data_IF_458003707523
#
_entry.id   IF_458003707523
#
_cell.length_a   1.000
_cell.length_b   1.000
_cell.length_c   1.000
_cell.angle_alpha   90.00
_cell.angle_beta   90.00
_cell.angle_gamma   90.00
#
_symmetry.space_group_name_H-M   'P 1'
#
loop_
_entity.id
_entity.type
_entity.pdbx_description
1 polymer ?
#
# COMPACT_ATOMS: atom_id res chain seq x y z
N UNK A 1 -21.47 26.06 31.65
CA UNK A 1 -21.42 25.82 30.16
C UNK A 1 -20.74 24.25 29.84
N UNK A 2 -21.32 23.23 30.55
CA UNK A 2 -20.54 21.92 30.27
C UNK A 2 -21.48 20.91 30.79
N UNK A 3 -22.91 21.26 30.24
CA UNK A 3 -24.40 20.55 30.78
C UNK A 3 -24.86 20.31 29.47
N UNK A 4 -24.64 20.68 28.04
CA UNK A 4 -25.56 20.27 26.94
C UNK A 4 -24.29 19.43 25.83
N UNK A 5 -23.54 18.42 26.02
CA UNK A 5 -23.24 17.11 25.64
C UNK A 5 -23.58 16.02 26.22
N UNK A 6 -24.71 15.53 25.87
CA UNK A 6 -25.72 14.03 26.39
C UNK A 6 -26.26 13.92 25.13
N UNK A 7 -26.72 14.60 24.04
CA UNK A 7 -26.92 14.21 22.48
C UNK A 7 -26.02 13.86 22.11
N UNK A 8 -25.44 12.85 21.37
CA UNK A 8 -24.55 11.98 20.65
C UNK A 8 -25.05 12.68 19.09
N UNK A 9 -26.14 13.08 19.02
CA UNK A 9 -26.81 13.26 17.56
C UNK A 9 -26.97 15.40 17.45
N UNK A 10 -26.28 15.62 18.61
CA UNK A 10 -25.63 17.39 18.19
C UNK A 10 -24.78 17.78 17.38
N UNK A 11 -25.32 18.97 16.69
CA UNK A 11 -24.07 19.46 15.55
C UNK A 11 -22.75 19.40 16.33
N UNK A 12 -22.45 20.15 17.62
CA UNK A 12 -21.18 19.76 18.15
C UNK A 12 -20.44 18.54 18.30
N UNK A 13 -21.21 17.66 18.79
CA UNK A 13 -20.39 16.45 18.77
C UNK A 13 -19.98 15.92 17.55
N UNK A 14 -21.15 15.80 16.19
CA UNK A 14 -20.71 15.59 15.38
C UNK A 14 -19.24 16.35 14.42
N UNK A 15 -19.59 17.51 14.84
CA UNK A 15 -18.26 18.71 14.01
C UNK A 15 -17.20 18.19 15.02
N UNK A 16 -16.65 17.66 16.16
CA UNK A 16 -16.12 17.43 17.24
C UNK A 16 -15.25 16.24 16.68
N UNK A 17 -16.28 15.13 16.20
CA UNK A 17 -15.88 13.97 15.50
C UNK A 17 -14.82 14.00 14.55
N UNK A 18 -15.63 14.75 13.75
CA UNK A 18 -15.06 15.04 12.16
C UNK A 18 -14.06 15.90 12.27
N UNK A 19 -13.57 16.51 13.12
CA UNK A 19 -12.41 17.75 13.28
C UNK A 19 -11.32 16.62 14.01
N UNK A 20 -11.28 15.79 14.72
CA UNK A 20 -10.69 14.61 15.45
C UNK A 20 -10.21 13.50 14.21
N UNK A 21 -11.46 13.04 13.94
CA UNK A 21 -11.32 12.26 12.26
C UNK A 21 -10.05 13.12 11.40
N UNK A 22 -10.28 14.04 11.09
CA UNK A 22 -9.70 14.74 9.84
C UNK A 22 -8.20 14.64 10.68
N UNK A 23 -7.85 15.13 11.95
CA UNK A 23 -6.79 14.97 12.23
C UNK A 23 -5.98 14.02 12.67
N UNK A 24 -6.70 13.00 12.81
CA UNK A 24 -6.23 11.32 12.82
C UNK A 24 -5.82 11.25 11.44
N UNK A 25 -6.30 11.33 10.35
CA UNK A 25 -6.14 10.75 9.00
C UNK A 25 -4.90 11.55 8.43
N UNK A 26 -4.91 13.15 8.69
CA UNK A 26 -3.70 14.06 8.59
C UNK A 26 -2.37 13.51 9.19
N UNK A 27 -2.74 13.29 10.16
CA UNK A 27 -1.65 12.64 11.42
C UNK A 27 -1.12 11.17 10.81
N UNK A 28 -1.55 10.27 10.86
CA UNK A 28 -1.05 9.31 9.49
C UNK A 28 -0.92 9.49 8.28
N UNK A 29 -1.70 9.83 7.45
CA UNK A 29 -0.83 10.03 6.42
C UNK A 29 0.59 11.00 5.89
N UNK A 30 0.74 11.59 7.53
CA UNK A 30 2.30 12.63 7.47
C UNK A 30 3.41 11.30 7.94
N UNK A 31 3.07 10.50 8.54
CA UNK A 31 3.64 9.57 9.23
C UNK A 31 3.85 7.77 8.28
N UNK A 32 3.63 8.05 7.13
CA UNK A 32 3.24 6.87 6.24
C UNK A 32 4.63 6.44 5.54
N UNK A 33 5.45 5.39 5.94
CA UNK A 33 6.67 4.96 5.20
C UNK A 33 6.33 2.80 4.64
N UNK A 34 7.62 2.73 4.36
CA UNK A 34 7.38 1.75 3.90
C UNK A 34 7.76 0.29 4.86
N UNK A 35 8.13 0.91 5.96
CA UNK A 35 8.28 0.19 7.30
C UNK A 35 7.14 0.21 8.18
N UNK A 36 6.36 1.12 8.12
CA UNK A 36 5.33 1.11 9.06
C UNK A 36 4.06 1.14 7.95
N UNK A 37 3.69 0.70 6.63
CA UNK A 37 2.57 1.09 5.88
C UNK A 37 1.11 -0.30 6.38
N UNK A 38 1.99 -1.44 6.87
CA UNK A 38 0.89 -1.74 6.92
C UNK A 38 0.12 -1.89 8.31
N UNK A 39 1.17 -1.34 9.62
CA UNK A 39 0.29 -0.62 10.29
C UNK A 39 -0.33 0.76 10.28
N UNK A 40 -0.21 1.14 9.65
CA UNK A 40 -0.91 2.72 9.20
C UNK A 40 -2.18 2.22 8.54
N UNK A 41 -1.84 1.12 7.52
CA UNK A 41 -3.73 1.14 6.87
C UNK A 41 -4.34 -0.01 7.70
N UNK A 42 -3.82 -0.58 9.26
CA UNK A 42 -5.01 -0.76 9.84
C UNK A 42 -5.43 -0.22 10.80
N UNK A 43 -4.68 1.30 10.76
CA UNK A 43 -4.92 2.21 11.98
C UNK A 43 -5.80 2.97 10.86
N UNK A 44 -5.83 3.56 9.64
CA UNK A 44 -6.15 4.40 8.69
C UNK A 44 -7.48 4.03 8.51
N UNK A 45 -7.79 2.60 8.08
CA UNK A 45 -8.86 1.99 7.83
C UNK A 45 -8.63 0.31 8.33
N UNK A 46 -9.21 0.14 9.25
CA UNK A 46 -9.50 -1.05 10.17
C UNK A 46 -10.42 -1.74 10.09
N UNK A 47 -11.45 -1.01 8.67
CA UNK A 47 -12.37 -1.77 7.86
C UNK A 47 -12.22 -1.54 6.37
N UNK A 48 -11.03 -1.27 5.87
CA UNK A 48 -11.28 -1.09 4.43
C UNK A 48 -9.64 -1.80 3.80
N UNK A 49 -9.83 -3.10 3.64
CA UNK A 49 -9.22 -3.68 2.82
C UNK A 49 -9.09 -3.80 1.22
N UNK A 50 -9.88 -3.52 0.97
CA UNK A 50 -10.30 -2.93 -0.47
C UNK A 50 -9.07 -2.35 -1.18
N UNK A 51 -7.89 -3.01 -1.29
CA UNK A 51 -6.99 -2.53 -1.58
C UNK A 51 -7.11 -1.93 -3.27
N UNK A 52 -7.38 -0.90 -3.50
CA UNK A 52 -7.94 -0.71 -4.98
C UNK A 52 -6.08 -0.51 -6.14
N UNK A 53 -6.25 -1.27 -6.73
CA UNK A 53 -5.09 -0.94 -7.53
C UNK A 53 -5.69 0.68 -8.53
N UNK A 54 -3.90 1.50 -8.56
CA UNK A 54 -4.57 2.66 -8.90
C UNK A 54 -4.72 2.84 -10.02
N UNK A 55 -5.87 3.01 -10.93
CA UNK A 55 -6.00 3.22 -12.16
C UNK A 55 -5.99 2.37 -12.93
N UNK A 56 -6.93 2.38 -13.96
CA UNK A 56 -7.41 0.75 -15.38
C UNK A 56 -5.68 1.61 -16.10
N UNK A 57 -5.09 0.56 -16.59
CA UNK A 57 -4.54 0.87 -17.39
C UNK A 57 -4.56 1.41 -18.95
N UNK A 58 -5.92 1.32 -19.30
CA UNK A 58 -6.57 2.31 -20.65
C UNK A 58 -6.21 3.90 -20.26
N UNK A 59 -6.29 3.87 -18.62
CA UNK A 59 -5.60 5.98 -18.33
C UNK A 59 -4.28 5.94 -18.69
N UNK A 60 -3.06 4.73 -18.67
CA UNK A 60 -2.15 5.04 -18.45
C UNK A 60 -1.13 5.37 -20.06
N UNK A 61 -2.12 4.47 -20.91
CA UNK A 61 -1.88 4.61 -22.10
C UNK A 61 -2.74 5.70 -23.02
N UNK A 62 -3.91 6.46 -22.55
CA UNK A 62 -4.36 7.24 -23.00
C UNK A 62 -3.97 8.51 -22.89
N UNK A 63 -2.88 8.81 -21.44
CA UNK A 63 -2.17 10.31 -20.96
C UNK A 63 -1.34 10.07 -22.06
N UNK A 64 -0.19 8.85 -22.15
CA UNK A 64 0.71 8.83 -22.57
C UNK A 64 0.43 9.45 -24.23
N UNK A 65 -0.43 8.92 -25.04
CA UNK A 65 -0.82 9.18 -26.37
C UNK A 65 -1.00 10.83 -26.29
N UNK A 66 -1.70 11.27 -25.42
CA UNK A 66 -2.16 12.72 -25.17
C UNK A 66 -1.08 13.47 -25.05
N UNK A 67 -0.11 13.36 -23.87
CA UNK A 67 0.87 13.78 -24.30
C UNK A 67 2.30 13.42 -25.50
N UNK A 68 2.26 12.82 -25.95
CA UNK A 68 2.74 12.76 -27.14
C UNK A 68 2.22 13.00 -28.23
N UNK A 69 1.18 13.33 -28.43
CA UNK A 69 0.39 13.87 -30.12
C UNK A 69 0.94 15.25 -30.21
N UNK A 70 1.14 15.36 -29.92
CA UNK A 70 1.76 16.98 -29.87
C UNK A 70 3.64 16.91 -29.35
N UNK A 71 4.38 16.58 -29.95
CA UNK A 71 5.48 16.81 -28.83
C UNK A 71 5.78 18.13 -28.65
N UNK A 72 6.17 18.18 -27.37
CA UNK A 72 7.04 19.83 -26.74
C UNK A 72 7.66 19.59 -25.93
N UNK A 73 9.06 19.73 -25.57
CA UNK A 73 9.92 19.34 -24.79
C UNK A 73 9.40 18.94 -23.56
N UNK A 74 8.76 19.88 -22.81
CA UNK A 74 7.44 19.52 -21.42
C UNK A 74 7.38 18.47 -21.41
N UNK A 75 6.46 18.57 -22.50
CA UNK A 75 5.43 17.00 -22.37
C UNK A 75 5.83 15.66 -22.84
N UNK A 76 7.09 15.72 -23.42
CA UNK A 76 8.01 14.78 -24.03
C UNK A 76 8.81 14.19 -22.49
N UNK A 77 9.53 14.87 -21.61
CA UNK A 77 9.74 14.82 -20.62
C UNK A 77 8.77 14.35 -19.45
N UNK A 78 7.51 14.95 -19.63
CA UNK A 78 6.38 14.58 -18.43
C UNK A 78 6.40 12.77 -18.73
N UNK A 79 6.06 12.61 -20.24
CA UNK A 79 6.03 11.27 -21.00
C UNK A 79 6.85 10.21 -20.67
N UNK A 80 8.46 10.26 -20.52
CA UNK A 80 9.48 10.05 -20.09
C UNK A 80 9.06 9.58 -19.00
N UNK A 81 9.15 10.80 -17.67
CA UNK A 81 9.21 10.28 -16.48
C UNK A 81 7.71 9.34 -16.17
N UNK A 82 6.74 9.59 -16.61
CA UNK A 82 5.30 8.82 -16.65
C UNK A 82 5.80 7.21 -16.72
N UNK A 83 6.18 7.09 -18.05
CA UNK A 83 6.99 5.39 -18.15
C UNK A 83 7.66 4.78 -17.78
N UNK A 84 8.78 5.99 -17.15
CA UNK A 84 9.95 4.84 -16.50
C UNK A 84 8.99 4.37 -15.00
N UNK A 85 8.27 4.68 -14.71
CA UNK A 85 7.52 4.50 -13.54
C UNK A 85 6.57 3.14 -13.76
N UNK A 86 6.17 3.31 -14.52
CA UNK A 86 4.63 2.80 -14.85
C UNK A 86 4.89 1.39 -16.36
N UNK A 87 6.26 1.79 -16.71
CA UNK A 87 6.59 1.22 -18.03
C UNK A 87 6.54 -0.29 -18.00
N UNK A 88 7.00 -0.87 -17.19
CA UNK A 88 7.18 -2.45 -16.49
C UNK A 88 5.97 -3.07 -16.67
N UNK A 89 4.89 -2.39 -15.79
CA UNK A 89 3.57 -2.93 -15.52
C UNK A 89 2.57 -2.71 -17.06
N UNK A 90 2.68 -1.58 -17.90
CA UNK A 90 2.09 -1.59 -19.03
C UNK A 90 2.80 -2.63 -20.19
N UNK A 91 4.01 -2.99 -20.06
CA UNK A 91 4.22 -3.77 -21.10
C UNK A 91 4.18 -5.10 -20.70
N UNK A 92 3.74 -5.73 -18.85
CA UNK A 92 3.25 -6.86 -18.94
C UNK A 92 1.77 -7.24 -19.45
N UNK A 93 0.75 -6.18 -19.23
CA UNK A 93 -0.55 -6.20 -19.55
C UNK A 93 -0.81 -5.64 -20.71
N UNK A 94 -0.56 -4.58 -21.38
CA UNK A 94 -0.46 -4.11 -23.15
C UNK A 94 0.83 -4.02 -23.50
N UNK A 95 1.63 -5.38 -23.94
CA UNK A 95 2.37 -5.08 -24.75
C UNK A 95 2.91 -4.35 -26.23
N UNK A 96 1.87 -4.54 -26.52
CA UNK A 96 1.00 -4.13 -27.89
C UNK A 96 0.55 -2.25 -27.57
N UNK A 97 0.17 -1.74 -26.56
CA UNK A 97 0.18 -0.28 -26.69
C UNK A 97 1.59 0.28 -26.11
N UNK A 98 2.28 -0.36 -25.50
CA UNK A 98 3.78 0.06 -25.15
C UNK A 98 4.39 0.18 -26.18
N UNK A 99 4.62 -0.93 -27.11
CA UNK A 99 5.67 -1.06 -28.22
C UNK A 99 4.99 0.41 -28.83
N UNK A 100 3.96 0.47 -29.56
CA UNK A 100 3.17 1.48 -30.00
C UNK A 100 3.96 3.27 -29.28
N UNK A 101 3.82 2.96 -28.27
CA UNK A 101 4.27 4.47 -27.53
C UNK A 101 5.58 4.71 -27.88
N UNK A 102 6.53 3.43 -28.07
CA UNK A 102 8.36 3.62 -28.03
C UNK A 102 8.49 3.72 -29.60
N UNK A 103 7.51 3.45 -30.35
CA UNK A 103 7.90 3.64 -31.72
C UNK A 103 7.40 5.29 -31.88
N UNK A 104 6.25 5.66 -31.47
CA UNK A 104 6.41 7.11 -31.56
C UNK A 104 7.53 7.77 -30.94
N UNK A 105 8.16 7.37 -29.84
CA UNK A 105 9.07 8.27 -29.24
C UNK A 105 9.85 8.16 -30.35
N UNK A 106 10.60 6.63 -31.28
CA UNK A 106 11.30 6.93 -32.24
C UNK A 106 11.01 7.51 -33.02
N UNK A 107 9.88 7.91 -33.40
CA UNK A 107 9.69 9.08 -34.41
C UNK A 107 10.07 10.43 -34.28
N UNK A 108 9.67 10.47 -32.71
CA UNK A 108 10.00 11.99 -32.37
C UNK A 108 11.66 11.91 -32.28
N UNK A 109 12.17 11.25 -32.04
CA UNK A 109 13.50 11.45 -32.13
C UNK A 109 14.40 11.55 -33.59
N UNK A 110 13.74 10.92 -34.42
CA UNK A 110 14.15 11.19 -35.67
C UNK A 110 13.77 12.47 -36.62
N UNK A 111 12.26 12.50 -36.56
CA UNK A 111 11.02 13.59 -37.08
C UNK A 111 11.23 15.19 -36.83
N UNK A 112 11.32 14.70 -35.44
CA UNK A 112 10.63 16.22 -34.77
C UNK A 112 12.24 16.77 -34.38
N UNK A 113 11.82 18.18 -34.45
CA UNK A 113 12.77 19.21 -34.04
C UNK A 113 12.91 19.61 -32.38
N UNK A 114 13.21 18.87 -31.71
CA UNK A 114 13.15 18.68 -30.27
C UNK A 114 14.91 18.89 -29.66
N UNK A 115 14.60 19.49 -28.50
CA UNK A 115 15.69 20.12 -27.39
C UNK A 115 16.73 19.06 -27.14
N UNK A 116 17.58 18.82 -27.82
CA UNK A 116 19.02 18.49 -26.91
C UNK A 116 18.73 17.23 -25.93
N UNK A 117 18.43 17.88 -25.01
CA UNK A 117 18.19 17.22 -23.63
C UNK A 117 17.14 16.39 -23.65
N UNK A 118 15.64 16.36 -24.71
CA UNK A 118 14.72 15.70 -24.68
C UNK A 118 15.42 14.05 -25.69
N UNK A 119 16.11 14.23 -26.23
CA UNK A 119 16.61 13.36 -27.26
C UNK A 119 17.42 12.72 -26.36
N UNK A 120 18.25 13.12 -25.53
CA UNK A 120 19.01 12.01 -24.41
C UNK A 120 17.88 11.62 -23.62
N UNK A 121 17.08 12.24 -23.12
CA UNK A 121 15.96 11.45 -22.15
C UNK A 121 15.08 10.70 -22.94
N UNK A 122 14.40 10.29 -24.79
CA UNK A 122 14.49 9.06 -25.26
C UNK A 122 15.34 7.98 -25.03
N UNK A 123 16.61 8.60 -25.68
CA UNK A 123 17.42 7.44 -25.57
C UNK A 123 17.70 6.59 -24.49
N UNK A 124 17.78 7.11 -23.66
CA UNK A 124 17.75 6.70 -22.00
C UNK A 124 16.36 6.29 -21.76
N UNK A 125 15.42 6.54 -22.57
CA UNK A 125 14.15 5.08 -22.30
C UNK A 125 14.16 4.17 -22.77
N UNK A 126 14.71 4.18 -23.99
CA UNK A 126 14.78 2.95 -24.79
C UNK A 126 15.88 2.08 -24.58
N UNK A 127 17.13 2.65 -24.10
CA UNK A 127 17.88 1.47 -22.96
C UNK A 127 17.41 1.21 -21.79
N UNK A 128 16.56 1.70 -21.09
CA UNK A 128 15.76 1.35 -20.24
C UNK A 128 14.34 0.07 -20.51
N UNK A 129 14.43 0.27 -21.64
CA UNK A 129 13.34 -0.51 -21.96
C UNK A 129 13.32 -1.94 -22.03
N UNK A 130 15.23 -1.64 -23.12
CA UNK A 130 15.97 -3.09 -23.62
C UNK A 130 16.80 -3.75 -22.33
N UNK A 131 16.76 -3.07 -21.15
CA UNK A 131 17.02 -3.98 -19.78
C UNK A 131 15.73 -4.59 -19.21
N UNK A 132 14.44 -3.96 -19.61
CA UNK A 132 12.91 -4.26 -18.87
C UNK A 132 12.88 -3.50 -17.94
N UNK A 133 13.45 -2.53 -17.95
CA UNK A 133 12.95 -2.02 -16.44
C UNK A 133 13.58 -2.39 -14.79
N UNK A 134 14.68 -3.09 -15.02
CA UNK A 134 15.21 -3.81 -13.77
C UNK A 134 15.65 -2.60 -12.52
N UNK A 135 15.50 -1.70 -13.04
CA UNK A 135 16.15 -0.71 -11.41
C UNK A 135 14.28 0.07 -11.45
N UNK A 136 13.53 -0.21 -12.19
CA UNK A 136 12.23 0.25 -11.84
C UNK A 136 11.24 -0.80 -11.76
N UNK A 137 11.08 -2.05 -10.59
CA UNK A 137 10.01 -2.90 -10.23
C UNK A 137 8.49 -2.07 -10.04
N UNK A 138 7.51 -2.88 -10.84
CA UNK A 138 5.80 -2.29 -10.32
C UNK A 138 5.88 -1.83 -8.84
N UNK A 139 6.13 -2.88 -8.27
CA UNK A 139 5.64 -2.79 -6.40
C UNK A 139 7.33 -3.00 -5.98
N UNK A 140 7.35 -2.03 -5.40
CA UNK A 140 8.90 -2.10 -4.59
C UNK A 140 8.72 -3.50 -2.99
N UNK A 141 9.64 -3.93 -2.71
CA UNK A 141 9.65 -5.12 -1.43
C UNK A 141 9.16 -4.22 -0.53
N UNK A 142 8.17 -5.19 0.37
CA UNK A 142 7.34 -4.53 1.35
C UNK A 142 6.06 -3.57 0.66
N UNK A 143 5.97 -3.62 -0.37
CA UNK A 143 4.55 -2.83 -0.71
C UNK A 143 3.78 -4.09 -1.35
N UNK A 144 4.01 -5.03 -1.42
CA UNK A 144 3.01 -5.85 -1.51
C UNK A 144 2.26 -6.32 -0.90
N UNK A 145 1.00 -6.60 -0.33
CA UNK A 145 0.54 -6.03 0.85
C UNK A 145 -1.31 -6.79 0.70
N UNK A 146 -1.43 -7.12 -1.04
CA UNK A 146 -2.65 -7.65 -1.40
C UNK A 146 -2.50 -8.68 -2.72
N UNK A 147 -3.53 -9.85 -2.55
CA UNK A 147 -3.58 -10.85 -3.02
C UNK A 147 -4.03 -10.42 -4.31
N UNK A 148 -3.80 -10.80 -5.59
CA UNK A 148 -4.23 -10.76 -7.05
C UNK A 148 -5.80 -10.61 -6.94
N UNK A 149 -5.85 -11.68 -6.30
CA UNK A 149 -7.53 -12.10 -6.31
C UNK A 149 -8.80 -10.90 -5.70
N UNK A 150 -8.23 -10.52 -4.60
CA UNK A 150 -8.73 -8.72 -3.65
C UNK A 150 -8.95 -7.59 -4.92
N UNK A 151 -7.92 -7.59 -5.80
CA UNK A 151 -7.71 -6.45 -6.22
C UNK A 151 -8.70 -5.93 -7.02
N UNK A 152 -9.45 -4.54 -7.03
CA UNK A 152 -10.19 -4.17 -7.99
C UNK A 152 -9.67 -3.51 -8.81
N UNK A 153 -9.95 -3.44 -9.59
CA UNK A 153 -9.32 -2.74 -11.26
C UNK A 153 -10.28 -1.62 -11.53
N UNK A 154 -9.95 -0.38 -11.70
CA UNK A 154 -11.36 0.69 -11.91
C UNK A 154 -10.74 1.01 -13.37
N UNK A 155 -11.78 0.95 -14.53
CA UNK A 155 -11.67 1.15 -15.63
C UNK A 155 -12.09 2.98 -15.59
N UNK A 156 -11.60 3.69 -16.24
CA UNK A 156 -11.82 5.00 -15.73
C UNK A 156 -10.98 6.09 -16.99
N UNK A 157 -11.75 5.97 -18.10
CA UNK A 157 -11.69 6.85 -18.98
C UNK A 157 -10.75 8.26 -19.06
N UNK A 158 -9.93 8.81 -19.67
CA UNK A 158 -9.25 10.25 -19.61
C UNK A 158 -10.54 11.18 -20.07
N UNK A 159 -11.07 10.95 -20.65
CA UNK A 159 -12.23 11.98 -21.58
C UNK A 159 -13.72 11.79 -20.86
N UNK A 160 -13.82 10.90 -19.88
CA UNK A 160 -15.20 11.12 -18.79
C UNK A 160 -15.51 12.49 -17.69
N UNK A 161 -16.67 12.65 -17.93
CA UNK A 161 -17.49 13.37 -16.67
C UNK A 161 -16.69 13.52 -15.40
N UNK A 162 -15.81 13.04 -14.59
CA UNK A 162 -15.74 12.82 -13.40
C UNK A 162 -16.66 13.75 -12.15
N UNK A 163 -17.30 13.43 -11.53
CA UNK A 163 -17.83 14.23 -9.90
C UNK A 163 -16.59 13.96 -8.95
N UNK A 164 -15.83 14.85 -8.66
CA UNK A 164 -14.55 15.38 -7.91
C UNK A 164 -15.16 15.06 -6.33
N UNK A 165 -16.98 15.53 -6.17
CA UNK A 165 -17.09 15.30 -4.70
C UNK A 165 -16.43 16.05 -3.59
N UNK A 166 -16.04 17.08 -4.31
CA UNK A 166 -15.22 17.78 -3.12
C UNK A 166 -16.07 18.05 -1.97
N UNK A 167 -17.36 18.33 -2.13
CA UNK A 167 -18.53 19.19 -0.75
C UNK A 167 -18.41 17.45 0.26
N UNK A 168 -17.64 16.78 0.02
CA UNK A 168 -17.36 15.24 0.57
C UNK A 168 -16.48 15.83 2.05
N UNK A 169 -15.59 16.50 1.55
CA UNK A 169 -14.67 16.97 2.30
C UNK A 169 -14.60 18.21 3.38
N UNK A 170 -16.40 18.90 3.14
CA UNK A 170 -16.53 19.65 4.19
C UNK A 170 -17.66 18.99 5.00
N UNK A 171 -17.93 19.66 6.09
CA UNK A 171 -18.49 19.01 7.41
C UNK A 171 -19.95 19.73 7.03
N UNK A 172 -20.83 18.64 7.18
CA UNK A 172 -22.75 18.67 6.75
C UNK A 172 -23.38 18.06 8.15
N UNK A 173 -23.60 18.32 8.83
CA UNK A 173 -24.63 17.40 9.85
C UNK A 173 -25.56 16.46 9.30
N UNK A 174 -25.10 15.10 9.52
CA UNK A 174 -26.29 14.38 9.08
C UNK A 174 -27.04 13.61 9.83
N UNK A 175 -28.76 13.89 9.62
CA UNK A 175 -29.33 12.86 10.52
C UNK A 175 -29.32 11.72 10.65
N UNK A 176 -28.52 10.94 10.23
CA UNK A 176 -28.28 9.48 10.00
C UNK A 176 -27.04 9.03 11.00
N UNK A 177 -26.63 10.09 11.74
CA UNK A 177 -24.93 9.94 12.14
C UNK A 177 -24.63 8.29 13.07
N UNK A 178 -25.72 8.56 13.78
CA UNK A 178 -25.64 7.10 14.52
C UNK A 178 -25.59 5.70 13.95
N UNK A 179 -26.66 5.53 12.83
CA UNK A 179 -26.83 4.82 11.77
C UNK A 179 -25.55 4.19 11.42
N UNK A 180 -25.08 5.08 10.49
CA UNK A 180 -23.66 5.31 9.58
C UNK A 180 -22.23 4.65 10.59
N UNK A 181 -22.09 5.00 11.55
CA UNK A 181 -21.45 5.02 12.89
C UNK A 181 -21.39 3.09 13.00
N UNK A 182 -22.62 3.00 13.56
CA UNK A 182 -23.08 1.36 13.34
C UNK A 182 -22.83 0.43 12.34
N UNK A 183 -22.95 0.91 11.02
CA UNK A 183 -22.42 0.62 10.02
C UNK A 183 -21.13 0.16 9.94
N UNK A 184 -20.40 1.35 9.75
CA UNK A 184 -19.22 1.47 9.49
C UNK A 184 -18.27 0.75 10.75
N UNK A 185 -18.75 0.35 11.74
CA UNK A 185 -18.01 -0.13 13.22
C UNK A 185 -18.08 -1.61 12.78
N UNK A 186 -19.76 -2.13 11.80
CA UNK A 186 -19.97 -3.62 11.68
C UNK A 186 -19.06 -3.80 10.59
N UNK A 187 -18.74 -3.02 9.73
CA UNK A 187 -17.94 -3.21 8.40
C UNK A 187 -16.36 -3.62 8.90
N UNK A 188 -16.54 -2.74 10.04
CA UNK A 188 -14.64 -3.00 10.74
C UNK A 188 -14.92 -4.08 11.04
N UNK A 189 -15.55 -4.44 11.57
CA UNK A 189 -15.48 -5.84 12.71
C UNK A 189 -15.18 -7.00 11.21
N UNK A 190 -15.92 -7.03 9.85
CA UNK A 190 -16.68 -8.23 9.17
C UNK A 190 -15.27 -8.24 8.57
N UNK A 191 -14.50 -7.06 8.01
CA UNK A 191 -12.87 -6.77 7.28
C UNK A 191 -11.85 -7.31 8.23
N UNK A 192 -12.06 -7.49 9.76
CA UNK A 192 -11.09 -7.62 10.60
C UNK A 192 -11.07 -9.44 10.76
N UNK A 193 -12.34 -9.85 10.62
CA UNK A 193 -12.45 -11.23 11.42
C UNK A 193 -12.11 -12.37 10.07
N UNK A 194 -12.41 -11.49 8.97
CA UNK A 194 -12.09 -12.36 6.91
C UNK A 194 -10.62 -12.20 7.53
N UNK A 195 -9.46 -11.63 7.82
CA UNK A 195 -8.27 -11.83 8.21
C UNK A 195 -7.80 -13.02 9.68
N UNK A 196 -8.83 -13.21 10.32
CA UNK A 196 -7.86 -13.80 11.57
C UNK A 196 -8.45 -15.10 11.40
N UNK A 197 -8.83 -15.86 10.48
CA UNK A 197 -9.38 -16.94 10.19
C UNK A 197 -8.28 -17.89 11.01
N UNK A 198 -7.11 -17.64 11.20
CA UNK A 198 -6.07 -18.89 11.17
C UNK A 198 -5.33 -18.52 12.47
N UNK A 199 -5.86 -17.38 13.74
CA UNK A 199 -5.51 -17.34 15.16
C UNK A 199 -6.73 -18.02 16.15
N UNK A 200 -6.60 -18.63 16.34
CA UNK A 200 -6.85 -19.16 17.99
C UNK A 200 -6.77 -18.38 18.87
N UNK A 201 -7.71 -17.35 19.14
CA UNK A 201 -7.29 -16.16 20.07
C UNK A 201 -8.33 -16.75 21.56
N UNK A 202 -8.01 -17.44 22.29
CA UNK A 202 -8.86 -17.61 23.43
C UNK A 202 -8.86 -16.60 24.23
N UNK A 203 -9.57 -15.53 23.78
CA UNK A 203 -9.74 -14.24 25.06
C UNK A 203 -10.57 -14.71 25.90
N UNK A 204 -10.06 -15.59 27.40
CA UNK A 204 -10.25 -15.85 27.73
C UNK A 204 -10.39 -14.41 28.82
N UNK A 205 -11.14 -13.83 29.61
CA UNK A 205 -11.51 -12.58 30.44
C UNK A 205 -11.90 -13.30 31.67
N UNK A 206 -10.16 -12.94 32.61
CA UNK A 206 -9.86 -13.38 33.72
C UNK A 206 -10.16 -11.78 34.89
N UNK A 207 -10.77 -11.37 35.32
CA UNK A 207 -10.90 -10.58 36.23
C UNK A 207 -10.24 -10.79 37.54
N UNK A 208 -9.34 -9.88 38.09
CA UNK A 208 -9.30 -9.92 39.44
C UNK A 208 -8.05 -10.03 40.62
N UNK A 209 -7.56 -9.19 40.82
CA UNK A 209 -6.84 -9.27 42.61
C UNK A 209 -5.29 -9.81 42.75
N UNK A 210 -5.05 -8.55 43.44
CA UNK A 210 -3.42 -8.49 44.06
C UNK A 210 -3.29 -9.74 45.02
N UNK A 211 -1.66 -10.04 44.94
CA UNK A 211 -1.05 -9.89 46.30
C UNK A 211 0.39 -10.30 45.82
N UNK A 212 1.35 -9.95 47.03
CA UNK A 212 2.72 -9.77 46.82
C UNK A 212 3.71 -11.36 47.36
N UNK A 213 4.53 -11.61 46.56
CA UNK A 213 5.27 -12.11 47.16
C UNK A 213 6.53 -13.12 46.48
N UNK A 214 7.70 -12.95 46.58
CA UNK A 214 9.28 -13.63 46.29
C UNK A 214 9.63 -14.75 44.90
N UNK A 215 11.35 -13.84 44.46
CA UNK A 215 11.09 -14.84 43.59
C UNK A 215 11.76 -16.40 44.04
N UNK A 216 11.95 -16.61 42.83
CA UNK A 216 12.25 -18.00 42.08
C UNK A 216 12.13 -18.40 40.67
N UNK A 217 13.25 -18.39 40.42
CA UNK A 217 13.78 -19.36 38.92
C UNK A 217 13.75 -20.62 38.78
N UNK A 218 12.71 -21.22 38.60
CA UNK A 218 12.83 -22.51 37.77
C UNK A 218 12.24 -22.94 36.38
N UNK A 219 13.35 -22.97 35.07
CA UNK A 219 12.59 -23.63 33.88
C UNK A 219 10.94 -24.01 32.87
N UNK A 220 10.80 -23.35 31.89
CA UNK A 220 10.00 -24.39 31.48
C UNK A 220 10.21 -25.69 30.85
N UNK A 221 9.37 -26.76 30.63
CA UNK A 221 8.98 -27.53 29.60
C UNK A 221 8.15 -27.48 28.92
N UNK A 222 7.42 -27.17 28.05
CA UNK A 222 6.06 -27.41 27.53
C UNK A 222 6.43 -28.93 26.62
N UNK A 223 6.15 -29.60 26.70
CA UNK A 223 5.74 -31.04 25.76
C UNK A 223 4.82 -30.70 24.49
N UNK A 224 4.97 -30.96 23.35
CA UNK A 224 4.66 -31.06 21.89
C UNK A 224 3.56 -31.24 21.11
N UNK A 225 3.31 -30.71 20.28
CA UNK A 225 3.15 -31.96 19.00
C UNK A 225 3.41 -31.06 17.77
N UNK A 226 4.18 -31.00 16.67
CA UNK A 226 4.68 -30.70 15.33
C UNK A 226 5.90 -30.86 14.73
N UNK A 227 6.59 -32.21 14.23
CA UNK A 227 7.67 -32.04 13.65
C UNK A 227 8.99 -31.83 14.18
N UNK A 228 9.60 -32.97 15.45
CA UNK A 228 11.15 -32.05 15.97
C UNK A 228 12.11 -32.67 14.69
N UNK A 229 12.84 -31.52 14.25
CA UNK A 229 14.49 -31.42 14.20
C UNK A 229 15.07 -31.72 14.78
N UNK A 230 15.36 -33.71 14.85
CA UNK A 230 16.79 -34.00 15.63
C UNK A 230 17.64 -33.16 15.65
N UNK A 231 18.28 -32.32 17.04
CA UNK A 231 19.21 -31.55 16.79
C UNK A 231 20.24 -32.35 17.64
N UNK A 232 21.24 -32.60 16.70
CA UNK A 232 22.22 -33.54 17.36
C UNK A 232 23.07 -32.67 18.22
N UNK A 233 23.51 -32.72 19.23
CA UNK A 233 24.29 -31.93 20.25
C UNK A 233 25.73 -32.75 19.77
N UNK A 234 26.80 -32.60 19.18
CA UNK A 234 27.94 -32.97 19.28
C UNK A 234 28.51 -32.47 20.61
N UNK A 235 28.87 -33.80 21.65
CA UNK A 235 29.73 -33.38 22.89
C UNK A 235 31.31 -34.13 22.32
N UNK A 236 31.31 -34.40 21.33
CA UNK A 236 33.05 -34.96 21.13
C UNK A 236 33.13 -32.93 20.62
N UNK A 237 34.11 -32.95 21.17
CA UNK A 237 35.59 -31.64 20.61
C UNK A 237 36.70 -31.96 19.37
N UNK A 238 36.02 -32.84 18.39
CA UNK A 238 36.89 -33.41 17.37
C UNK A 238 37.24 -32.36 16.78
N UNK A 239 35.90 -30.98 16.15
CA UNK A 239 36.25 -30.03 15.62
C UNK A 239 37.46 -29.14 16.16
N UNK A 240 37.40 -28.87 17.32
CA UNK A 240 38.24 -27.97 17.99
C UNK A 240 39.64 -29.07 18.09
N UNK A 241 39.50 -29.82 18.19
CA UNK A 241 40.95 -30.82 18.15
C UNK A 241 41.60 -30.54 16.78
N UNK A 242 40.40 -30.88 15.60
CA UNK A 242 40.77 -30.45 14.62
C UNK A 242 41.22 -29.59 14.07
N UNK A 243 40.80 -27.99 14.39
CA UNK A 243 41.30 -26.77 14.24
C UNK A 243 42.61 -26.82 15.16
N UNK A 244 43.28 -26.94 15.91
CA UNK A 244 44.28 -27.00 16.56
C UNK A 244 45.79 -27.63 15.81
N UNK A 245 45.47 -28.68 15.01
CA UNK A 245 46.29 -29.37 14.73
C UNK A 245 46.69 -28.63 13.01
N UNK A 246 45.41 -28.06 12.78
CA UNK A 246 45.85 -27.22 11.29
C UNK A 246 46.76 -25.81 11.79
N UNK A 247 45.94 -25.25 12.46
CA UNK A 247 47.73 -23.98 12.89
C UNK A 247 48.61 -25.09 13.94
#
# INVERSE_FOLDING_TARGET
MQEQITDENSVACQRMSWEALKGSTNGLINKVNISNLSIIIQELLPGNSQKERPAGQVVCLEMLTLLLERPTDDSVEVAIGFLKECGLKLTQVSPRGTSAIFEHLRDILHESEIGKRVQYMIEVMIALQKDRFKEHPVIREGLDLVEEDDQFTHMLPLEDDYNPEDVLNVFKMDANFMENEEKYEAIKKEIRDEGDSDSNTDQEAGSSEEEEGEEEEEEEEEEEEGEQKVTIHDKTEINLVSFRRTI
#
